data_IF_211461797605
#
_entry.id   IF_211461797605
#
_cell.length_a   1.000
_cell.length_b   1.000
_cell.length_c   1.000
_cell.angle_alpha   90.00
_cell.angle_beta   90.00
_cell.angle_gamma   90.00
#
_symmetry.space_group_name_H-M   'P 1'
#
loop_
_entity.id
_entity.type
_entity.pdbx_description
1 polymer ?
#
# COMPACT_ATOMS: atom_id res chain seq x y z
N UNK A 1 7.57 5.73 10.57
CA UNK A 1 6.30 5.69 10.00
C UNK A 1 6.31 3.95 10.03
N UNK A 2 5.94 2.88 10.91
CA UNK A 2 5.62 1.81 10.34
C UNK A 2 4.67 1.18 9.15
N UNK A 3 4.86 0.65 8.09
CA UNK A 3 3.89 0.38 6.92
C UNK A 3 3.06 -0.41 7.73
N UNK A 4 1.55 -0.01 7.60
CA UNK A 4 0.76 -0.77 8.05
C UNK A 4 0.78 -2.51 8.12
N UNK A 5 1.61 -2.84 7.35
CA UNK A 5 1.72 -4.19 7.26
C UNK A 5 1.01 -5.07 5.95
N UNK A 6 0.01 -4.33 5.52
CA UNK A 6 -1.39 -4.85 5.13
C UNK A 6 -1.12 -4.84 3.73
N UNK A 7 -0.90 -5.90 2.71
CA UNK A 7 -1.24 -6.33 1.55
C UNK A 7 -2.33 -5.27 1.39
N UNK A 8 -2.73 -4.83 -0.05
CA UNK A 8 -3.92 -4.39 -0.36
C UNK A 8 -3.42 -2.95 -1.44
N UNK A 9 -4.84 -2.21 -1.50
CA UNK A 9 -5.11 -1.35 -2.69
C UNK A 9 -5.24 -0.04 -1.70
N UNK A 10 -5.98 1.08 -2.96
CA UNK A 10 -5.52 2.64 -1.92
C UNK A 10 -6.83 2.69 -0.94
N UNK A 11 -7.75 1.23 -1.12
CA UNK A 11 -9.13 1.53 0.17
C UNK A 11 -8.63 1.19 1.31
N UNK A 12 -7.68 -0.13 1.61
CA UNK A 12 -7.14 -0.51 2.54
C UNK A 12 -6.45 0.22 3.31
N UNK A 13 -5.59 1.22 2.42
CA UNK A 13 -4.41 2.32 2.85
C UNK A 13 -4.91 3.85 3.57
N UNK A 14 -6.23 4.00 3.18
CA UNK A 14 -7.05 5.03 3.63
C UNK A 14 -8.31 4.33 4.51
N UNK A 15 -8.45 3.40 4.93
CA UNK A 15 -8.83 2.79 6.26
C UNK A 15 -7.90 2.83 7.04
N UNK A 16 -6.62 2.76 7.14
CA UNK A 16 -5.77 2.57 8.21
C UNK A 16 -5.09 3.96 8.89
N UNK A 17 -5.28 4.32 7.62
CA UNK A 17 -3.75 5.88 7.31
C UNK A 17 -4.91 7.45 7.58
N UNK A 18 -5.95 7.38 6.80
CA UNK A 18 -6.99 8.87 6.64
C UNK A 18 -8.36 8.43 6.91
N UNK A 19 -9.20 7.42 7.24
CA UNK A 19 -10.28 7.56 7.83
C UNK A 19 -10.41 7.86 9.15
N UNK A 20 -11.63 8.43 9.70
CA UNK A 20 -11.39 9.11 11.09
C UNK A 20 -10.78 7.90 12.41
N UNK A 21 -11.44 6.87 12.13
CA UNK A 21 -11.47 5.40 12.67
C UNK A 21 -9.69 4.46 12.88
N UNK A 22 -9.08 4.93 11.29
CA UNK A 22 -7.78 4.19 11.31
C UNK A 22 -6.83 4.05 12.47
N UNK A 23 -5.92 3.00 12.79
CA UNK A 23 -5.19 2.64 13.77
C UNK A 23 -4.01 4.24 13.54
N UNK A 24 -3.89 3.94 12.28
CA UNK A 24 -2.37 5.24 12.01
C UNK A 24 -3.11 6.41 11.71
N UNK A 25 -4.78 6.85 11.35
CA UNK A 25 -5.26 7.94 11.36
C UNK A 25 -5.09 9.20 12.40
N UNK A 26 -4.43 10.51 11.88
CA UNK A 26 -4.85 11.03 12.56
C UNK A 26 -5.37 12.58 12.35
N UNK A 27 -6.50 12.31 13.12
CA UNK A 27 -7.81 13.14 12.91
C UNK A 27 -8.75 12.25 11.67
N UNK A 28 -9.31 13.07 11.41
CA UNK A 28 -10.64 12.72 9.91
C UNK A 28 -10.98 13.99 9.64
N UNK A 29 -12.01 13.61 8.28
CA UNK A 29 -12.42 14.64 7.29
C UNK A 29 -13.64 14.36 7.68
N UNK A 30 -14.88 14.87 7.59
CA UNK A 30 -16.24 14.16 7.42
C UNK A 30 -16.61 14.15 5.90
N UNK A 31 -16.01 14.44 5.27
CA UNK A 31 -16.37 14.31 3.93
C UNK A 31 -15.39 13.07 2.98
N UNK A 32 -14.90 12.49 3.49
CA UNK A 32 -13.77 11.48 3.60
C UNK A 32 -14.23 10.19 3.77
N UNK A 33 -14.91 10.27 5.23
CA UNK A 33 -15.34 9.56 5.89
C UNK A 33 -16.72 8.93 5.26
N UNK A 34 -17.45 10.18 4.53
CA UNK A 34 -18.65 9.60 3.94
C UNK A 34 -18.53 8.58 2.99
N UNK A 35 -17.66 9.06 2.15
CA UNK A 35 -16.98 9.07 0.49
C UNK A 35 -16.08 7.47 0.81
N UNK A 36 -15.20 7.11 1.54
CA UNK A 36 -15.15 5.74 2.32
C UNK A 36 -16.51 4.76 2.79
N UNK A 37 -17.63 5.01 3.53
CA UNK A 37 -18.91 4.83 3.90
C UNK A 37 -19.04 4.20 2.50
N UNK A 38 -19.38 5.11 1.53
CA UNK A 38 -20.33 4.92 0.13
C UNK A 38 -19.31 3.63 -0.80
N UNK A 39 -17.93 4.33 -1.20
CA UNK A 39 -17.52 3.34 -2.01
C UNK A 39 -17.29 2.24 -1.33
N UNK A 40 -17.50 1.40 0.01
CA UNK A 40 -17.22 0.40 0.45
C UNK A 40 -18.42 -0.27 -0.02
N UNK A 41 -19.74 0.53 -0.22
CA UNK A 41 -21.08 -0.23 -0.06
C UNK A 41 -21.02 -0.01 -1.76
N UNK A 42 -21.08 0.39 -2.56
CA UNK A 42 -21.30 0.86 -3.91
C UNK A 42 -20.50 -0.80 -4.43
N UNK A 43 -21.75 -0.89 -5.74
CA UNK A 43 -21.46 -2.07 -5.79
C UNK A 43 -21.01 -2.23 -7.59
N UNK A 44 -21.06 -1.20 -8.57
CA UNK A 44 -20.74 -0.40 -9.91
C UNK A 44 -19.52 -0.65 -9.66
N UNK A 45 -19.14 -1.00 -10.36
CA UNK A 45 -17.27 -1.00 -10.47
C UNK A 45 -16.59 0.39 -10.75
N UNK A 46 -17.47 1.11 -12.22
CA UNK A 46 -16.94 2.66 -12.13
C UNK A 46 -17.25 3.58 -11.21
N UNK A 47 -18.20 3.52 -10.53
CA UNK A 47 -18.59 4.43 -9.41
C UNK A 47 -17.62 4.17 -8.44
N UNK A 48 -17.74 3.08 -7.61
CA UNK A 48 -16.90 2.68 -6.42
C UNK A 48 -15.60 3.20 -7.46
N UNK A 49 -14.65 2.99 -8.42
CA UNK A 49 -13.42 3.53 -9.09
C UNK A 49 -13.56 5.32 -8.64
N UNK A 50 -14.71 6.11 -9.25
CA UNK A 50 -14.64 7.49 -9.03
C UNK A 50 -14.54 7.85 -8.04
N UNK A 51 -15.76 7.35 -6.89
CA UNK A 51 -15.57 7.63 -5.74
C UNK A 51 -13.91 7.85 -4.80
N UNK A 52 -13.28 6.33 -5.30
CA UNK A 52 -12.00 6.21 -4.84
C UNK A 52 -11.34 7.46 -5.21
N UNK A 53 -11.27 7.74 -6.85
CA UNK A 53 -10.24 8.79 -6.92
C UNK A 53 -10.79 10.20 -6.41
N UNK A 54 -11.85 10.37 -5.94
CA UNK A 54 -12.53 11.63 -5.37
C UNK A 54 -11.88 11.39 -3.98
N UNK A 55 -12.28 10.71 -3.46
CA UNK A 55 -11.41 10.28 -1.79
C UNK A 55 -9.37 11.12 -2.50
N UNK A 56 -8.90 10.49 -3.08
CA UNK A 56 -7.66 10.37 -2.97
C UNK A 56 -7.35 12.19 -3.56
N UNK A 57 -8.21 12.63 -4.00
CA UNK A 57 -7.86 13.94 -4.75
C UNK A 57 -8.36 15.14 -3.07
N UNK A 58 -9.49 14.55 -2.58
CA UNK A 58 -9.41 15.12 -1.49
C UNK A 58 -8.18 15.53 -0.06
N UNK A 59 -7.82 14.10 -0.40
CA UNK A 59 -6.40 13.92 0.77
C UNK A 59 -4.78 14.65 -0.04
N UNK A 60 -5.23 14.53 -0.59
CA UNK A 60 -4.18 16.00 -1.31
C UNK A 60 -4.51 17.05 -1.60
N UNK A 61 -5.99 17.77 -1.54
CA UNK A 61 -6.22 18.94 -1.65
C UNK A 61 -5.71 19.46 -0.29
N UNK A 62 -6.26 18.60 0.81
CA UNK A 62 -6.52 18.81 1.85
C UNK A 62 -4.82 18.99 2.54
N UNK A 63 -4.01 18.32 2.17
CA UNK A 63 -2.64 18.29 1.96
C UNK A 63 -2.40 17.35 3.84
N UNK A 64 -3.03 16.40 3.35
CA UNK A 64 -3.06 15.06 4.52
C UNK A 64 -1.88 14.46 4.91
N UNK A 65 -0.97 14.33 3.64
CA UNK A 65 -0.01 13.60 3.97
C UNK A 65 1.19 14.39 3.53
N UNK A 66 2.12 14.48 4.29
CA UNK A 66 3.84 15.09 4.00
C UNK A 66 4.85 14.22 2.91
N UNK A 67 5.14 13.92 2.19
CA UNK A 67 6.18 12.97 2.06
C UNK A 67 7.53 13.48 1.92
N UNK A 68 8.14 13.18 3.27
CA UNK A 68 9.38 13.08 3.61
C UNK A 68 10.59 12.64 3.02
N UNK A 69 10.16 11.28 3.36
CA UNK A 69 11.13 9.51 2.72
C UNK A 69 9.94 8.74 1.88
N UNK A 70 11.47 8.73 1.13
CA UNK A 70 10.62 7.41 0.36
C UNK A 70 11.74 6.27 0.86
N UNK A 71 11.35 5.10 1.26
CA UNK A 71 12.34 3.66 1.84
C UNK A 71 12.43 2.99 0.62
N UNK A 72 13.74 3.28 0.32
CA UNK A 72 14.32 2.33 -0.70
C UNK A 72 14.44 0.44 -0.44
N UNK A 73 13.98 -0.29 -0.80
CA UNK A 73 14.77 -1.59 -0.95
C UNK A 73 15.94 -1.85 -0.63
N UNK A 74 16.26 -1.92 0.10
CA UNK A 74 18.11 -2.52 0.12
C UNK A 74 18.09 -3.64 0.35
N UNK A 75 18.97 -4.61 -0.67
CA UNK A 75 19.15 -5.80 -0.86
C UNK A 75 20.39 -6.48 -0.98
N UNK A 76 20.95 -7.28 0.32
CA UNK A 76 22.05 -8.15 0.00
C UNK A 76 22.19 -9.30 -0.57
N UNK A 77 22.40 -9.67 -1.25
CA UNK A 77 22.76 -11.56 -2.41
C UNK A 77 24.00 -11.49 -1.86
N UNK A 78 23.99 -13.01 -0.90
CA UNK A 78 25.37 -13.77 -0.85
C UNK A 78 25.81 -14.18 -2.16
N UNK A 79 27.40 -14.37 -1.93
CA UNK A 79 28.10 -14.96 -3.31
C UNK A 79 28.13 -16.35 -4.07
N UNK A 80 26.79 -16.96 -3.51
CA UNK A 80 26.33 -17.80 -3.59
C UNK A 80 25.08 -18.28 -4.24
N UNK A 81 24.33 -17.18 -4.15
CA UNK A 81 23.06 -17.31 -4.47
C UNK A 81 23.07 -17.08 -5.91
N UNK A 82 22.28 -17.86 -6.50
CA UNK A 82 21.99 -17.82 -7.88
C UNK A 82 20.48 -16.82 -8.06
N UNK A 83 19.49 -17.70 -8.00
CA UNK A 83 18.31 -16.66 -7.77
C UNK A 83 17.68 -16.70 -6.65
N UNK A 84 17.60 -15.65 -6.27
CA UNK A 84 17.08 -14.88 -5.24
C UNK A 84 15.86 -14.63 -4.54
N UNK A 85 14.81 -14.44 -5.40
CA UNK A 85 13.56 -14.24 -4.81
C UNK A 85 13.45 -13.02 -4.92
N UNK A 86 14.17 -12.14 -4.97
CA UNK A 86 13.77 -10.51 -4.55
C UNK A 86 13.85 -10.19 -6.17
N UNK A 87 11.97 -9.45 -6.47
CA UNK A 87 11.92 -8.91 -7.27
C UNK A 87 11.10 -9.76 -8.11
N UNK A 88 10.69 -11.19 -7.81
CA UNK A 88 10.60 -11.96 -9.03
C UNK A 88 8.43 -11.72 -8.44
N UNK A 89 8.05 -11.25 -7.33
CA UNK A 89 6.95 -10.71 -7.69
C UNK A 89 6.38 -9.47 -7.24
N UNK A 90 5.98 -8.86 -8.41
CA UNK A 90 5.86 -7.10 -8.59
C UNK A 90 5.45 -6.97 -7.03
N UNK A 91 5.91 -5.66 -6.70
CA UNK A 91 5.50 -5.07 -5.42
C UNK A 91 5.63 -5.79 -4.15
N UNK A 92 6.20 -6.79 -4.08
CA UNK A 92 6.81 -7.26 -2.80
C UNK A 92 8.26 -6.91 -2.63
N UNK A 93 8.68 -6.95 -1.84
CA UNK A 93 10.02 -6.02 -1.74
C UNK A 93 11.10 -7.03 -0.45
N UNK A 94 10.96 -8.45 -0.30
CA UNK A 94 11.45 -9.28 0.39
C UNK A 94 11.43 -10.49 -0.77
N UNK A 95 12.63 -11.72 -0.15
CA UNK A 95 12.52 -12.72 -1.35
C UNK A 95 11.15 -13.35 -0.99
N UNK A 96 10.98 -13.45 -2.04
CA UNK A 96 10.01 -15.13 -2.54
C UNK A 96 9.44 -15.03 -4.20
N UNK A 97 9.11 -16.09 -4.49
CA UNK A 97 8.96 -17.45 -3.44
C UNK A 97 10.04 -18.25 -3.10
N UNK A 98 10.08 -18.75 -1.90
CA UNK A 98 11.30 -19.38 -1.55
C UNK A 98 11.26 -20.81 -2.56
N UNK A 99 10.48 -21.38 -2.70
CA UNK A 99 10.71 -22.51 -3.95
C UNK A 99 11.42 -22.27 -5.07
N UNK A 100 11.21 -21.19 -5.54
CA UNK A 100 12.69 -20.79 -6.45
C UNK A 100 13.86 -19.92 -6.43
N UNK A 101 13.87 -20.26 -4.90
CA UNK A 101 15.40 -19.11 -4.72
C UNK A 101 16.81 -20.81 -4.81
N UNK A 102 17.83 -20.58 -5.68
CA UNK A 102 18.70 -21.66 -5.73
C UNK A 102 20.13 -21.00 -5.65
N UNK A 103 20.94 -21.86 -5.40
CA UNK A 103 22.39 -21.63 -5.05
C UNK A 103 23.34 -22.06 -6.23
N UNK A 104 23.88 -21.40 -6.51
CA UNK A 104 25.30 -21.38 -7.55
C UNK A 104 25.88 -22.91 -7.48
N UNK A 105 26.00 -23.86 -8.63
CA UNK A 105 26.67 -25.24 -8.78
C UNK A 105 27.66 -25.64 -8.24
N UNK A 106 28.42 -25.93 -7.92
CA UNK A 106 30.04 -26.13 -7.75
C UNK A 106 30.92 -25.87 -8.70
#
# INVERSE_FOLDING_TARGET
QGGSGAFGNAATRIEAFLAGGGTYAYGGYADIDGLFSEQANEMDPKRREATLHRIQQLVHDKVMVAPIWLNAGMNGLGPRVEESGIGLITGYIFSAPYEDVTLKGK
#
